data_IF_250511449280
#
_entry.id   IF_250511449280
#
_cell.length_a   1.000
_cell.length_b   1.000
_cell.length_c   1.000
_cell.angle_alpha   90.00
_cell.angle_beta   90.00
_cell.angle_gamma   90.00
#
_symmetry.space_group_name_H-M   'P 1'
#
loop_
_entity.id
_entity.type
_entity.pdbx_description
1 polymer ?
#
# COMPACT_ATOMS: atom_id res chain seq x y z
N UNK A 1 -50.37 -45.88 24.86
CA UNK A 1 -50.98 -44.77 24.51
C UNK A 1 -50.67 -43.72 24.14
N UNK A 2 -50.73 -43.61 22.63
CA UNK A 2 -50.10 -42.30 21.89
C UNK A 2 -51.43 -41.28 22.47
N UNK A 3 -50.63 -39.97 22.72
CA UNK A 3 -51.25 -38.33 22.63
C UNK A 3 -50.10 -37.98 22.02
N UNK A 4 -50.45 -37.12 20.44
CA UNK A 4 -50.04 -36.63 19.85
C UNK A 4 -50.58 -34.88 20.12
N UNK A 5 -49.96 -33.92 20.02
CA UNK A 5 -50.28 -32.65 18.72
C UNK A 5 -49.65 -31.48 19.38
N UNK A 6 -48.02 -31.46 18.36
CA UNK A 6 -48.50 -29.94 17.40
C UNK A 6 -47.07 -28.88 18.36
N UNK A 7 -46.86 -27.77 17.26
CA UNK A 7 -45.49 -26.90 17.99
C UNK A 7 -45.99 -25.68 18.42
N UNK A 8 -45.10 -25.30 18.79
CA UNK A 8 -45.79 -23.66 18.74
C UNK A 8 -44.55 -22.65 17.88
N UNK A 9 -45.48 -22.08 17.06
CA UNK A 9 -45.03 -21.24 15.66
C UNK A 9 -44.27 -20.27 16.09
N UNK A 10 -42.90 -20.52 15.07
CA UNK A 10 -42.15 -19.23 14.64
C UNK A 10 -42.21 -18.26 14.61
N UNK A 11 -41.19 -17.07 15.90
CA UNK A 11 -41.48 -15.81 16.20
C UNK A 11 -40.34 -15.51 14.97
N UNK A 12 -40.42 -15.18 13.99
CA UNK A 12 -39.05 -14.95 13.06
C UNK A 12 -39.29 -13.02 13.62
N UNK A 13 -37.98 -12.42 14.39
CA UNK A 13 -38.04 -11.18 14.57
C UNK A 13 -37.33 -10.40 13.11
N UNK A 14 -38.72 -9.84 12.48
CA UNK A 14 -38.31 -8.73 11.27
C UNK A 14 -37.91 -7.72 11.93
N UNK A 15 -36.90 -7.86 11.68
CA UNK A 15 -35.28 -6.60 12.06
C UNK A 15 -35.17 -5.90 10.88
N UNK A 16 -35.72 -4.76 10.36
CA UNK A 16 -35.65 -3.71 9.40
C UNK A 16 -35.16 -3.09 9.55
N UNK A 17 -33.32 -2.89 9.25
CA UNK A 17 -32.66 -1.93 9.07
C UNK A 17 -33.62 -0.37 8.47
N UNK A 18 -34.01 0.33 9.13
CA UNK A 18 -34.76 1.67 8.30
C UNK A 18 -33.28 2.58 7.84
N UNK A 19 -32.38 2.57 7.02
CA UNK A 19 -32.17 3.02 6.45
C UNK A 19 -32.23 4.53 6.47
N UNK A 20 -32.33 5.44 7.22
CA UNK A 20 -32.38 6.91 6.72
C UNK A 20 -31.16 7.35 5.81
N UNK A 21 -31.35 7.95 5.22
CA UNK A 21 -30.63 8.88 3.86
C UNK A 21 -29.90 10.10 4.28
N UNK A 22 -28.59 9.60 4.38
CA UNK A 22 -28.08 10.99 5.26
C UNK A 22 -28.33 12.31 4.18
N UNK A 23 -28.67 13.79 5.36
CA UNK A 23 -28.77 14.57 4.25
C UNK A 23 -27.51 15.29 3.77
N UNK A 24 -28.10 15.14 2.08
CA UNK A 24 -26.52 16.18 1.59
C UNK A 24 -25.89 16.82 1.81
N UNK A 25 -24.64 17.19 2.34
CA UNK A 25 -24.03 18.04 2.74
C UNK A 25 -23.59 18.78 1.42
N UNK A 26 -24.33 20.66 1.94
CA UNK A 26 -24.00 21.49 1.09
C UNK A 26 -22.51 21.90 1.55
N UNK A 27 -21.77 22.18 0.10
CA UNK A 27 -20.68 23.53 0.31
C UNK A 27 -20.21 24.11 -0.31
N UNK A 28 -20.44 25.04 -0.47
CA UNK A 28 -20.28 26.73 -0.95
C UNK A 28 -19.12 26.45 -1.58
N UNK A 29 -18.82 26.85 -3.03
CA UNK A 29 -18.04 27.07 -4.07
C UNK A 29 -16.42 27.78 -3.32
N UNK A 30 -15.73 27.39 -3.32
CA UNK A 30 -13.66 28.38 -2.59
C UNK A 30 -13.57 28.26 -3.89
N UNK A 31 -13.80 29.68 -4.64
CA UNK A 31 -13.15 29.75 -5.85
C UNK A 31 -11.32 29.61 -5.30
N UNK A 32 -10.71 28.90 -5.71
CA UNK A 32 -8.73 28.16 -5.77
C UNK A 32 -8.85 29.83 -6.40
N UNK A 33 -7.74 30.91 -5.98
CA UNK A 33 -6.70 31.49 -6.66
C UNK A 33 -5.57 30.16 -6.55
N UNK A 34 -4.73 30.03 -8.38
CA UNK A 34 -3.40 29.56 -7.94
C UNK A 34 -2.47 30.33 -7.74
N UNK A 35 -1.97 29.55 -6.54
CA UNK A 35 -0.37 29.89 -6.07
C UNK A 35 0.51 29.46 -6.81
N UNK A 36 0.97 30.69 -7.94
CA UNK A 36 2.45 29.95 -8.65
C UNK A 36 3.57 29.54 -7.59
N UNK A 37 3.71 28.23 -7.82
CA UNK A 37 4.96 27.82 -7.05
C UNK A 37 6.49 27.90 -7.89
N UNK A 38 7.38 28.67 -6.97
CA UNK A 38 8.34 28.81 -8.01
C UNK A 38 9.48 27.65 -7.58
N UNK A 39 9.97 26.77 -7.68
CA UNK A 39 10.71 25.65 -7.38
C UNK A 39 12.27 25.99 -7.50
N UNK A 40 13.21 26.26 -7.06
CA UNK A 40 14.76 26.74 -6.64
C UNK A 40 15.30 25.08 -7.09
N UNK A 41 16.05 25.24 -7.83
CA UNK A 41 17.54 24.21 -8.33
C UNK A 41 18.09 24.59 -7.39
N UNK A 42 18.71 23.31 -6.41
CA UNK A 42 19.52 23.06 -5.86
C UNK A 42 19.44 22.13 -4.82
N UNK A 43 19.46 21.20 -5.06
CA UNK A 43 20.11 19.93 -4.59
C UNK A 43 21.10 18.65 -5.28
N UNK A 44 22.17 18.34 -5.35
CA UNK A 44 22.89 17.51 -6.07
C UNK A 44 22.06 16.41 -6.86
N UNK A 45 21.43 16.05 -8.02
CA UNK A 45 20.60 15.08 -8.58
C UNK A 45 21.45 13.76 -7.49
N UNK A 46 20.71 12.99 -6.94
CA UNK A 46 20.90 11.87 -6.72
C UNK A 46 19.55 11.08 -7.70
N UNK A 47 20.12 10.73 -8.79
CA UNK A 47 19.40 9.85 -9.76
C UNK A 47 18.69 8.86 -9.52
N UNK A 48 18.31 8.69 -8.48
CA UNK A 48 16.65 7.68 -7.39
C UNK A 48 15.39 7.95 -8.47
N UNK A 49 14.98 9.13 -8.84
CA UNK A 49 14.05 9.51 -9.89
C UNK A 49 13.71 8.61 -11.37
N UNK A 50 15.52 8.15 -11.31
CA UNK A 50 15.30 6.92 -12.81
C UNK A 50 15.98 5.74 -11.97
N UNK A 51 15.34 5.40 -10.81
CA UNK A 51 15.51 4.03 -10.28
C UNK A 51 13.72 3.59 -10.89
N UNK A 52 13.49 2.91 -11.82
CA UNK A 52 12.35 1.94 -12.70
C UNK A 52 12.16 1.36 -11.21
N UNK A 53 11.58 1.60 -9.84
CA UNK A 53 11.08 0.21 -9.13
C UNK A 53 10.08 0.22 -9.95
N UNK A 54 9.76 -1.64 -9.86
CA UNK A 54 9.13 -2.36 -10.75
C UNK A 54 7.99 -2.26 -10.31
N UNK A 55 7.72 -1.65 -8.94
CA UNK A 55 6.03 -1.69 -8.35
C UNK A 55 6.22 -0.43 -7.86
N UNK A 56 5.23 0.45 -7.48
CA UNK A 56 4.97 1.37 -6.83
C UNK A 56 4.18 0.82 -5.55
N UNK A 57 4.81 1.28 -4.09
CA UNK A 57 4.24 0.48 -2.55
C UNK A 57 2.45 0.89 -2.50
N UNK A 58 1.84 -0.44 -2.35
CA UNK A 58 0.26 -0.08 -2.70
C UNK A 58 -0.13 1.01 -1.08
N UNK A 59 0.49 0.56 -0.06
CA UNK A 59 0.22 0.48 1.15
C UNK A 59 0.57 2.30 1.36
N UNK A 60 0.02 2.85 2.28
CA UNK A 60 0.13 4.02 3.13
C UNK A 60 1.55 4.03 3.86
N UNK A 61 1.73 3.04 4.55
CA UNK A 61 3.33 2.84 5.20
C UNK A 61 4.44 2.81 3.93
N UNK A 62 4.17 1.72 3.10
CA UNK A 62 5.07 1.64 2.12
C UNK A 62 5.65 2.88 1.13
N UNK A 63 4.78 3.58 0.68
CA UNK A 63 4.81 5.08 0.30
C UNK A 63 5.74 5.69 1.22
N UNK A 64 5.61 6.12 2.17
CA UNK A 64 6.12 6.81 3.31
C UNK A 64 7.31 5.91 3.30
N UNK A 65 7.65 5.06 3.86
CA UNK A 65 9.10 3.93 3.51
C UNK A 65 9.84 4.37 1.97
N UNK A 66 8.95 4.25 1.47
CA UNK A 66 9.89 5.00 -0.32
C UNK A 66 10.53 6.56 -0.04
N UNK A 67 9.33 7.07 0.46
CA UNK A 67 10.04 8.61 0.82
C UNK A 67 10.88 8.69 1.34
N UNK A 68 11.52 7.68 2.32
CA UNK A 68 12.48 7.68 3.48
C UNK A 68 13.54 7.11 2.64
N UNK A 69 13.57 6.29 2.11
CA UNK A 69 14.40 5.46 1.38
C UNK A 69 14.94 6.44 0.44
N UNK A 70 14.19 7.19 -0.46
CA UNK A 70 14.81 8.53 -1.39
C UNK A 70 15.37 9.15 -1.22
N UNK A 71 15.03 10.21 0.12
CA UNK A 71 15.80 11.29 0.42
C UNK A 71 16.57 11.11 1.77
N UNK A 72 16.18 9.49 2.82
CA UNK A 72 17.44 9.75 4.09
C UNK A 72 17.35 7.95 3.94
N UNK A 73 18.13 7.45 2.85
CA UNK A 73 18.45 6.03 2.65
C UNK A 73 19.34 5.73 4.13
N UNK A 74 19.92 6.23 4.60
CA UNK A 74 20.64 6.26 6.18
C UNK A 74 19.63 5.19 7.00
N UNK A 75 18.74 6.13 7.36
CA UNK A 75 17.81 5.37 8.13
C UNK A 75 16.49 4.74 8.01
N UNK A 76 16.82 4.36 6.48
CA UNK A 76 15.58 3.25 5.85
C UNK A 76 15.54 1.96 6.49
N UNK A 77 16.57 1.44 7.11
CA UNK A 77 16.41 0.49 7.59
C UNK A 77 15.69 0.89 9.16
N UNK A 78 16.32 1.53 9.80
CA UNK A 78 15.76 2.43 11.28
C UNK A 78 13.92 2.21 10.81
N UNK A 79 13.79 3.14 9.70
CA UNK A 79 11.93 3.60 10.05
C UNK A 79 11.20 1.92 9.61
N UNK A 80 12.34 1.27 8.74
CA UNK A 80 11.60 -0.61 8.57
C UNK A 80 11.32 -1.04 9.97
N UNK A 81 12.03 -1.42 10.24
CA UNK A 81 12.26 -1.94 11.91
C UNK A 81 11.06 -1.19 12.52
N UNK A 82 10.79 0.55 12.80
CA UNK A 82 9.81 0.91 13.75
C UNK A 82 8.04 0.40 12.94
N UNK A 83 7.78 0.51 11.38
CA UNK A 83 6.86 0.59 10.77
C UNK A 83 6.37 -1.28 11.19
N UNK A 84 7.69 -2.10 10.90
CA UNK A 84 7.16 -3.57 11.04
C UNK A 84 6.78 -4.04 12.97
N UNK A 85 7.78 -3.26 13.76
CA UNK A 85 7.14 -3.30 14.72
C UNK A 85 5.63 -2.94 15.16
N UNK A 86 5.22 -1.88 14.48
CA UNK A 86 4.09 -1.29 14.72
C UNK A 86 2.71 -1.78 14.14
N UNK A 87 3.00 -2.70 13.18
CA UNK A 87 2.35 -3.75 12.57
C UNK A 87 1.81 -4.90 13.37
N UNK A 88 2.78 -5.30 13.93
CA UNK A 88 3.24 -6.55 14.97
C UNK A 88 2.27 -6.32 15.99
N UNK A 89 2.56 -5.24 16.60
CA UNK A 89 2.15 -4.74 17.98
C UNK A 89 0.57 -4.75 17.65
N UNK A 90 0.00 -3.66 16.52
CA UNK A 90 -1.53 -3.27 16.52
C UNK A 90 -2.41 -4.51 16.04
N UNK A 91 -1.65 -5.74 15.39
CA UNK A 91 -2.23 -7.32 14.86
C UNK A 91 -2.26 -8.07 16.24
N UNK A 92 -1.54 -8.10 16.73
CA UNK A 92 -1.24 -8.55 18.55
C UNK A 92 -2.15 -8.00 18.82
N UNK A 93 -2.56 -6.98 19.54
CA UNK A 93 -3.43 -6.12 20.13
C UNK A 93 -5.20 -6.75 19.67
N UNK A 94 -5.00 -6.48 18.27
CA UNK A 94 -5.98 -7.14 17.65
C UNK A 94 -6.77 -8.66 17.68
N UNK A 95 -5.39 -9.32 17.74
CA UNK A 95 -6.18 -10.90 18.28
C UNK A 95 -6.39 -10.95 19.74
N UNK A 96 -5.30 -10.49 20.55
CA UNK A 96 -5.61 -10.25 21.82
C UNK A 96 -7.04 -10.06 22.31
N UNK A 97 -7.49 -8.68 21.56
CA UNK A 97 -9.01 -8.32 21.74
C UNK A 97 -9.78 -9.17 21.69
N UNK A 98 -9.94 -10.18 20.52
CA UNK A 98 -10.76 -11.25 20.10
C UNK A 98 -10.80 -12.22 20.77
N UNK A 99 -9.83 -12.82 21.19
CA UNK A 99 -9.71 -13.75 22.44
C UNK A 99 -10.45 -13.13 23.71
N UNK A 100 -10.10 -12.32 24.04
CA UNK A 100 -10.71 -11.75 25.19
C UNK A 100 -12.34 -11.67 25.15
N UNK A 101 -12.47 -11.20 23.79
CA UNK A 101 -13.92 -10.55 23.57
C UNK A 101 -15.12 -12.14 23.27
N UNK A 102 -14.12 -13.25 23.39
CA UNK A 102 -14.94 -14.44 22.77
C UNK A 102 -16.08 -14.94 23.24
N UNK A 103 -16.61 -14.64 24.27
CA UNK A 103 -18.12 -14.84 25.01
C UNK A 103 -18.88 -13.31 25.06
N UNK A 104 -18.45 -12.64 24.65
CA UNK A 104 -19.11 -11.27 24.78
C UNK A 104 -20.05 -11.01 23.41
N UNK A 105 -20.87 -10.38 23.87
CA UNK A 105 -22.12 -9.95 22.14
C UNK A 105 -20.65 -8.99 21.32
N UNK A 106 -19.56 -8.75 21.71
CA UNK A 106 -19.24 -8.13 20.57
C UNK A 106 -18.05 -9.07 20.06
N UNK A 107 -18.01 -10.43 20.39
CA UNK A 107 -17.21 -11.33 19.51
C UNK A 107 -17.20 -11.24 18.44
N UNK A 108 -18.16 -11.07 17.59
CA UNK A 108 -18.08 -11.14 15.96
C UNK A 108 -17.36 -9.53 15.68
N UNK A 109 -17.62 -8.43 16.13
CA UNK A 109 -17.05 -7.30 15.78
C UNK A 109 -15.44 -7.16 16.20
N UNK A 110 -14.77 -7.59 17.02
CA UNK A 110 -13.27 -8.08 17.41
C UNK A 110 -12.58 -9.38 16.48
N UNK A 111 -13.56 -9.97 15.98
CA UNK A 111 -13.14 -10.94 15.15
C UNK A 111 -13.06 -10.45 13.58
N UNK A 112 -13.76 -10.08 13.41
CA UNK A 112 -13.91 -8.80 12.29
C UNK A 112 -12.35 -7.93 12.10
N UNK A 113 -11.93 -7.39 13.11
CA UNK A 113 -11.20 -6.16 13.05
C UNK A 113 -9.80 -7.30 13.12
N UNK A 114 -9.76 -8.45 14.18
CA UNK A 114 -8.55 -9.08 14.03
C UNK A 114 -8.52 -9.17 12.51
N UNK A 115 -9.04 -9.91 11.55
CA UNK A 115 -9.28 -10.27 10.33
C UNK A 115 -8.68 -9.26 9.40
N UNK A 116 -9.14 -8.30 9.81
CA UNK A 116 -9.02 -7.16 8.62
C UNK A 116 -7.48 -5.98 8.69
N UNK A 117 -6.77 -6.66 10.07
CA UNK A 117 -5.52 -5.97 10.44
C UNK A 117 -4.68 -7.26 10.15
N UNK A 118 -4.92 -8.32 10.34
CA UNK A 118 -4.07 -9.62 9.52
C UNK A 118 -4.22 -9.16 8.26
N UNK A 119 -5.34 -8.97 7.52
CA UNK A 119 -5.12 -8.54 6.06
C UNK A 119 -3.77 -7.10 5.47
N UNK A 120 -4.53 -6.11 6.41
CA UNK A 120 -3.68 -4.58 6.50
C UNK A 120 -2.11 -5.11 6.93
N UNK A 121 -1.90 -6.02 7.58
CA UNK A 121 -0.49 -6.29 7.96
C UNK A 121 0.31 -6.90 6.79
N UNK A 122 -0.06 -8.14 6.52
CA UNK A 122 0.08 -8.78 5.25
C UNK A 122 0.16 -7.92 4.18
N UNK A 123 -0.52 -7.13 3.34
CA UNK A 123 0.17 -6.62 2.49
C UNK A 123 0.99 -5.27 2.35
N UNK A 124 0.93 -4.79 3.91
CA UNK A 124 1.55 -3.59 4.36
C UNK A 124 3.71 -4.65 4.40
N UNK A 125 3.59 -5.74 4.87
CA UNK A 125 4.62 -6.56 4.93
C UNK A 125 5.17 -6.91 3.65
N UNK A 126 4.39 -6.92 2.19
CA UNK A 126 4.58 -7.51 1.17
C UNK A 126 5.22 -5.86 0.41
N UNK A 127 4.70 -4.77 0.92
CA UNK A 127 5.40 -4.01 0.04
C UNK A 127 6.89 -3.42 1.01
N UNK A 128 6.86 -3.84 2.25
CA UNK A 128 8.52 -3.71 3.02
C UNK A 128 9.12 -4.33 2.51
N UNK A 129 8.42 -5.67 2.27
CA UNK A 129 9.57 -6.83 1.77
C UNK A 129 10.57 -6.23 0.13
N UNK A 130 8.98 -5.96 -0.65
CA UNK A 130 9.82 -4.88 -1.46
C UNK A 130 10.97 -3.45 -1.85
N UNK A 131 10.58 -2.94 -0.84
CA UNK A 131 11.58 -1.60 -0.57
C UNK A 131 12.75 -2.45 -0.18
N UNK A 132 12.83 -3.55 0.72
CA UNK A 132 14.46 -3.98 1.55
C UNK A 132 14.90 -4.96 0.04
N UNK A 133 14.36 -5.65 -0.24
CA UNK A 133 14.79 -6.33 -1.84
C UNK A 133 15.70 -4.79 -2.54
N UNK A 134 14.62 -3.86 -3.11
CA UNK A 134 15.11 -3.18 -3.63
C UNK A 134 16.12 -2.12 -3.49
N UNK A 135 16.04 -1.66 -2.05
CA UNK A 135 17.37 -1.28 -1.58
C UNK A 135 18.74 -1.85 -1.42
N UNK A 136 18.60 -3.02 -1.33
CA UNK A 136 20.06 -4.04 -1.06
C UNK A 136 19.97 -4.38 -3.02
N UNK A 137 19.91 -4.32 -3.88
CA UNK A 137 20.35 -3.89 -5.22
C UNK A 137 20.74 -2.47 -5.16
N UNK A 138 20.38 -1.79 -4.99
CA UNK A 138 20.69 -0.24 -4.77
C UNK A 138 22.15 -0.01 -4.50
N UNK A 139 22.01 -0.48 -3.32
CA UNK A 139 23.97 -0.77 -2.41
C UNK A 139 24.76 -1.15 -3.09
N UNK A 140 24.23 -1.90 -4.07
CA UNK A 140 25.55 -2.66 -4.72
C UNK A 140 25.18 -2.15 -6.26
N UNK A 141 24.65 -0.92 -6.30
CA UNK A 141 25.16 -0.51 -7.92
C UNK A 141 24.70 -1.25 -9.07
N UNK A 142 23.78 -2.34 -8.53
CA UNK A 142 23.18 -3.04 -9.61
C UNK A 142 21.61 -2.53 -10.13
N UNK A 143 22.01 -1.61 -11.83
CA UNK A 143 20.60 -1.56 -12.31
C UNK A 143 19.83 -2.33 -12.37
N UNK A 144 18.60 -2.09 -11.65
CA UNK A 144 17.08 -3.10 -11.44
C UNK A 144 16.64 -3.04 -13.27
N UNK A 145 16.75 -2.30 -14.06
CA UNK A 145 16.64 -1.79 -15.24
C UNK A 145 18.16 -1.80 -16.12
N UNK A 146 18.08 -2.65 -17.42
CA UNK A 146 19.10 -2.01 -18.65
C UNK A 146 19.09 -1.17 -18.62
N UNK A 147 20.05 -0.51 -18.66
CA UNK A 147 20.32 1.15 -19.23
C UNK A 147 20.27 1.04 -20.55
N UNK A 148 19.37 1.76 -21.11
CA UNK A 148 18.69 2.10 -22.09
C UNK A 148 20.12 2.77 -23.03
N UNK A 149 20.61 1.55 -23.72
CA UNK A 149 21.85 1.55 -24.38
C UNK A 149 21.38 3.30 -24.68
N UNK A 150 22.40 4.16 -24.77
CA UNK A 150 21.63 5.75 -25.85
C UNK A 150 21.36 4.67 -27.19
N UNK A 151 20.14 5.40 -27.78
CA UNK A 151 19.73 5.44 -28.74
C UNK A 151 20.95 5.61 -29.92
N UNK A 152 21.66 7.00 -29.39
CA UNK A 152 22.46 7.44 -30.31
C UNK A 152 23.84 6.32 -30.86
N UNK A 153 23.99 5.31 -30.10
CA UNK A 153 24.61 4.47 -30.70
C UNK A 153 24.35 3.03 -31.60
N UNK A 154 22.67 3.24 -31.61
CA UNK A 154 21.63 2.52 -32.54
C UNK A 154 21.75 3.24 -33.89
N UNK A 155 22.25 4.14 -34.09
CA UNK A 155 22.18 4.70 -35.71
C UNK A 155 23.31 4.54 -36.62
N UNK A 156 24.34 3.89 -36.51
CA UNK A 156 25.54 3.59 -36.86
C UNK A 156 25.47 2.61 -37.83
N UNK A 157 24.87 1.51 -37.80
CA UNK A 157 24.59 0.38 -38.42
C UNK A 157 24.08 0.57 -39.92
N UNK A 158 23.24 1.58 -39.86
CA UNK A 158 22.00 1.86 -40.94
C UNK A 158 22.80 2.32 -42.35
N UNK A 159 24.04 2.70 -42.13
CA UNK A 159 24.88 3.55 -43.05
C UNK A 159 25.91 2.43 -44.20
N UNK A 160 25.95 1.58 -43.37
CA UNK A 160 26.95 0.61 -43.98
C UNK A 160 26.69 -0.78 -44.95
N UNK A 161 25.34 -0.39 -44.93
CA UNK A 161 24.75 -1.64 -46.26
C UNK A 161 24.63 -1.28 -48.04
N UNK A 162 24.87 0.19 -48.11
CA UNK A 162 24.62 0.42 -49.53
C UNK A 162 25.69 0.60 -50.35
N UNK A 163 26.83 0.04 -49.83
CA UNK A 163 27.89 0.58 -51.01
C UNK A 163 28.88 -0.56 -51.29
N UNK A 164 28.29 -1.06 -52.03
CA UNK A 164 29.02 -3.07 -52.51
C UNK A 164 28.12 -3.30 -53.76
N UNK A 165 27.71 -2.73 -54.85
CA UNK A 165 27.30 -3.24 -55.85
C UNK A 165 27.81 -2.47 -57.15
N UNK A 166 29.15 -2.61 -57.36
CA UNK A 166 28.95 -2.11 -58.49
C UNK A 166 30.13 -3.16 -59.51
#
# INVERSE_FOLDING_TARGET
MDHCISPLSTLKPRITPRFAPWPALQSVTRRFRPLTVVVGAGASHCEFSSLNSPLDPRTRPGKDLSTVLQNHPQLFHLAVAQELKKLADDRELALSRMSLSAASHEACLHRRIAQLKEQECQIVVEDVMYLLIFYKFSEIKVHLVPSSLDASTMGDWRYGLQRTGS
#
